data_IF_882531860472
#
_entry.id   IF_882531860472
#
_cell.length_a   1.000
_cell.length_b   1.000
_cell.length_c   1.000
_cell.angle_alpha   90.00
_cell.angle_beta   90.00
_cell.angle_gamma   90.00
#
_symmetry.space_group_name_H-M   'P 1'
#
loop_
_entity.id
_entity.type
_entity.pdbx_description
1 polymer ?
#
# COMPACT_ATOMS: atom_id res chain seq x y z
N UNK A 1 0.36 2.81 -6.65
CA UNK A 1 -0.14 3.88 -5.82
C UNK A 1 1.41 5.04 -5.80
N UNK A 2 1.58 6.10 -5.93
CA UNK A 2 2.55 7.00 -5.90
C UNK A 2 2.56 7.50 -4.45
N UNK A 3 3.94 7.39 -4.17
CA UNK A 3 3.95 8.47 -2.35
C UNK A 3 4.99 9.57 -2.54
N UNK A 4 4.55 11.01 -2.74
CA UNK A 4 5.16 12.31 -2.81
C UNK A 4 5.58 12.35 -1.49
N UNK A 5 6.58 13.40 -1.10
CA UNK A 5 6.43 13.92 -0.03
C UNK A 5 5.43 14.58 0.32
N UNK A 6 4.78 14.87 1.62
CA UNK A 6 3.82 15.65 2.51
C UNK A 6 4.08 16.96 2.03
N UNK A 7 4.92 17.49 1.49
CA UNK A 7 4.87 18.96 1.44
C UNK A 7 4.84 19.11 -0.49
N UNK A 8 5.09 17.74 -0.91
CA UNK A 8 4.66 17.84 -2.47
C UNK A 8 3.26 17.35 -2.70
N UNK A 9 2.68 16.83 -1.88
CA UNK A 9 1.10 15.71 -2.43
C UNK A 9 0.77 16.69 -2.96
N UNK A 10 -0.11 18.06 -2.87
CA UNK A 10 -1.18 18.44 -3.53
C UNK A 10 -0.34 19.19 -4.92
N UNK A 11 0.94 19.31 -4.92
CA UNK A 11 1.62 20.00 -6.19
C UNK A 11 1.24 18.47 -7.02
N UNK A 12 1.76 17.33 -6.56
CA UNK A 12 1.71 16.32 -7.47
C UNK A 12 0.37 15.53 -7.58
N UNK A 13 -0.74 15.87 -7.15
CA UNK A 13 -2.15 15.71 -7.31
C UNK A 13 -2.34 16.99 -8.70
N UNK A 14 -2.10 18.31 -8.87
CA UNK A 14 -2.29 19.03 -9.49
C UNK A 14 -1.57 18.66 -10.94
N UNK A 15 -0.12 18.38 -11.10
CA UNK A 15 0.26 17.50 -12.26
C UNK A 15 -0.33 16.68 -12.66
N UNK A 16 -0.58 15.39 -11.82
CA UNK A 16 -1.56 14.36 -12.33
C UNK A 16 -2.66 15.09 -13.06
N UNK A 17 -3.71 16.19 -12.42
CA UNK A 17 -4.67 16.58 -13.44
C UNK A 17 -4.14 17.57 -14.50
N UNK A 18 -2.75 18.24 -14.65
CA UNK A 18 -2.92 19.02 -15.61
C UNK A 18 -1.96 17.97 -17.03
N UNK A 19 -1.44 16.89 -16.72
CA UNK A 19 -0.96 15.75 -17.36
C UNK A 19 -2.39 14.61 -17.81
N UNK A 20 -3.65 15.30 -17.01
CA UNK A 20 -4.86 14.78 -18.45
C UNK A 20 -5.75 13.75 -17.49
N UNK A 21 -4.85 13.42 -15.83
CA UNK A 21 -5.81 12.17 -15.34
C UNK A 21 -7.10 13.08 -14.79
N UNK A 22 -7.88 12.21 -14.46
CA UNK A 22 -9.52 12.56 -13.86
C UNK A 22 -9.46 11.96 -12.61
N UNK A 23 -9.96 13.46 -11.83
CA UNK A 23 -10.43 13.16 -10.10
C UNK A 23 -11.39 12.07 -10.50
N UNK A 24 -11.35 11.11 -8.98
CA UNK A 24 -11.97 10.19 -9.04
C UNK A 24 -12.43 10.28 -6.92
N UNK A 25 -13.58 10.86 -7.26
CA UNK A 25 -13.82 10.76 -5.75
C UNK A 25 -14.59 9.58 -4.83
N UNK A 26 -14.66 8.12 -5.84
CA UNK A 26 -14.78 7.34 -5.14
C UNK A 26 -14.39 7.04 -3.28
N UNK A 27 -14.81 5.84 -3.00
CA UNK A 27 -14.09 6.09 -1.46
C UNK A 27 -13.64 4.16 -1.82
N UNK A 28 -13.10 3.26 -0.82
CA UNK A 28 -12.46 2.06 -0.52
C UNK A 28 -13.59 1.21 -0.35
N UNK A 29 -14.69 1.86 0.21
CA UNK A 29 -15.43 0.87 0.51
C UNK A 29 -16.75 0.82 -0.28
N UNK A 30 -16.66 1.05 -2.14
CA UNK A 30 -17.21 0.92 -3.27
C UNK A 30 -16.51 0.40 -3.88
N UNK A 31 -17.32 -1.34 -4.27
CA UNK A 31 -16.38 -2.21 -5.23
C UNK A 31 -16.99 -1.82 -6.66
N UNK A 32 -17.44 -1.12 -6.94
CA UNK A 32 -18.07 -0.49 -8.39
C UNK A 32 -18.69 0.54 -8.46
N UNK A 33 -17.75 2.05 -8.74
CA UNK A 33 -17.97 3.40 -8.62
C UNK A 33 -19.30 3.43 -9.74
N UNK A 34 -19.27 2.53 -10.95
CA UNK A 34 -20.18 2.42 -12.32
C UNK A 34 -21.54 2.86 -11.44
N UNK A 35 -21.85 1.62 -10.52
CA UNK A 35 -22.69 1.33 -10.08
C UNK A 35 -23.33 2.43 -9.05
N UNK A 36 -22.96 3.59 -8.84
CA UNK A 36 -23.18 4.79 -7.52
C UNK A 36 -24.30 5.71 -8.26
N UNK A 37 -25.67 4.83 -8.17
CA UNK A 37 -26.90 6.44 -8.55
C UNK A 37 -25.94 7.83 -8.72
N UNK A 38 -26.02 8.72 -9.80
CA UNK A 38 -25.22 10.30 -9.92
C UNK A 38 -26.80 10.66 -8.61
N UNK A 39 -27.28 10.32 -7.62
CA UNK A 39 -28.37 11.14 -6.67
C UNK A 39 -27.65 11.32 -5.52
N UNK A 40 -28.48 12.05 -4.91
CA UNK A 40 -28.09 12.89 -3.55
C UNK A 40 -28.00 11.47 -2.58
N UNK A 41 -28.88 10.58 -2.82
CA UNK A 41 -28.61 9.39 -1.87
C UNK A 41 -27.46 8.43 -2.04
N UNK A 42 -27.01 8.31 -3.35
CA UNK A 42 -26.10 7.42 -4.28
C UNK A 42 -24.41 8.57 -3.45
N UNK A 43 -24.86 9.71 -3.53
CA UNK A 43 -23.50 10.37 -3.22
C UNK A 43 -23.45 10.75 -1.73
N UNK A 44 -24.59 10.56 -0.67
CA UNK A 44 -24.24 10.29 0.62
C UNK A 44 -23.78 8.92 0.90
N UNK A 45 -23.66 7.78 -0.05
CA UNK A 45 -23.76 6.79 0.07
C UNK A 45 -22.31 6.72 -0.04
N UNK A 46 -21.82 7.34 -1.33
CA UNK A 46 -20.48 7.58 -1.47
C UNK A 46 -19.61 7.95 -0.27
N UNK A 47 -20.34 9.08 0.23
CA UNK A 47 -19.43 10.35 1.63
C UNK A 47 -19.46 9.60 3.11
N UNK A 48 -20.63 8.33 2.82
CA UNK A 48 -20.62 7.69 4.47
C UNK A 48 -19.58 6.46 3.95
N UNK A 49 -18.27 6.71 3.83
CA UNK A 49 -17.33 5.91 4.01
C UNK A 49 -17.16 4.92 5.27
N UNK A 50 -17.56 3.63 4.75
CA UNK A 50 -17.50 2.53 5.69
C UNK A 50 -16.42 3.26 6.96
N UNK A 51 -16.37 2.63 7.69
CA UNK A 51 -15.66 3.27 8.98
C UNK A 51 -14.26 2.47 8.74
N UNK A 52 -14.48 1.22 7.90
CA UNK A 52 -13.49 0.32 7.95
C UNK A 52 -11.94 0.88 6.93
N UNK A 53 -12.40 2.11 5.81
CA UNK A 53 -11.49 2.78 5.34
C UNK A 53 -11.42 3.75 5.67
N UNK A 54 -12.05 4.61 6.18
CA UNK A 54 -11.89 6.07 6.65
C UNK A 54 -10.41 6.47 6.87
N UNK A 55 -9.65 5.77 7.54
CA UNK A 55 -8.51 6.38 7.54
C UNK A 55 -7.29 6.53 6.53
N UNK A 56 -7.88 5.57 5.48
CA UNK A 56 -7.19 5.31 4.29
C UNK A 56 -7.53 6.16 3.13
N UNK A 57 -9.12 6.97 3.47
CA UNK A 57 -9.64 7.86 2.48
C UNK A 57 -9.19 9.08 2.14
N UNK A 58 -9.01 9.06 3.98
CA UNK A 58 -8.55 10.63 4.56
C UNK A 58 -7.06 10.90 4.02
N UNK A 59 -6.24 9.90 3.71
CA UNK A 59 -5.03 9.97 3.28
C UNK A 59 -4.42 9.59 2.07
N UNK A 60 -5.43 9.91 1.07
CA UNK A 60 -5.38 9.25 -0.38
C UNK A 60 -5.94 10.15 -1.28
N UNK A 61 -5.56 10.38 -2.51
CA UNK A 61 -6.35 10.73 -3.46
C UNK A 61 -6.14 10.02 -5.22
N UNK A 62 -6.95 9.84 -5.11
CA UNK A 62 -7.37 9.13 -6.68
C UNK A 62 -7.82 9.59 -7.52
N UNK A 63 -7.11 8.63 -8.93
CA UNK A 63 -7.01 9.48 -10.20
C UNK A 63 -7.56 8.20 -11.59
N UNK A 64 -8.55 8.63 -12.12
CA UNK A 64 -8.56 7.44 -13.57
C UNK A 64 -7.49 8.57 -14.94
N UNK A 65 -6.63 7.16 -15.43
CA UNK A 65 -5.96 7.44 -16.63
C UNK A 65 -6.88 8.60 -17.62
N UNK A 66 -5.96 9.08 -18.26
CA UNK A 66 -6.95 9.91 -19.42
C UNK A 66 -7.67 9.21 -20.51
N UNK A 67 -7.97 10.28 -20.67
CA UNK A 67 -9.27 9.65 -21.97
C UNK A 67 -8.92 8.73 -23.03
N UNK A 68 -8.99 7.98 -23.24
CA UNK A 68 -7.81 6.99 -24.42
C UNK A 68 -7.01 5.96 -24.18
N UNK A 69 -6.95 6.08 -22.97
CA UNK A 69 -6.10 4.81 -22.24
C UNK A 69 -7.47 3.75 -21.73
N UNK A 70 -7.26 2.46 -22.29
CA UNK A 70 -7.90 1.23 -22.35
C UNK A 70 -7.62 0.85 -20.88
N UNK A 71 -8.85 0.77 -19.94
CA UNK A 71 -8.57 -0.01 -18.95
C UNK A 71 -9.61 0.51 -17.75
N UNK A 72 -9.56 -0.14 -16.49
CA UNK A 72 -10.37 0.32 -14.96
C UNK A 72 -8.52 0.41 -14.11
N UNK A 73 -7.53 1.03 -14.55
CA UNK A 73 -6.70 1.28 -13.83
C UNK A 73 -6.32 2.55 -13.43
N UNK A 74 -5.96 2.74 -12.34
CA UNK A 74 -6.27 3.60 -11.50
C UNK A 74 -4.81 4.16 -10.87
N UNK A 75 -4.51 5.48 -10.71
CA UNK A 75 -3.77 6.33 -9.70
C UNK A 75 -4.09 6.53 -8.46
N UNK A 76 -3.28 6.13 -7.76
CA UNK A 76 -3.63 6.62 -6.14
C UNK A 76 -2.35 7.66 -5.50
N UNK A 77 -2.33 8.38 -4.98
CA UNK A 77 -1.67 9.07 -4.30
C UNK A 77 -1.90 8.99 -2.80
N UNK A 78 -0.84 8.62 -1.93
CA UNK A 78 -0.51 8.14 -0.48
C UNK A 78 -0.19 9.18 0.18
N UNK A 79 -0.22 9.87 1.50
CA UNK A 79 0.62 11.09 2.38
C UNK A 79 1.66 10.26 2.94
N UNK A 80 2.98 10.85 2.79
CA UNK A 80 4.49 9.96 2.76
C UNK A 80 3.93 9.69 4.69
N UNK A 81 3.43 10.44 5.72
CA UNK A 81 3.67 10.33 7.19
C UNK A 81 2.58 9.30 7.19
N UNK A 82 1.49 9.24 6.43
CA UNK A 82 0.68 8.17 6.76
C UNK A 82 1.37 6.89 6.29
N UNK A 83 1.64 6.62 5.06
CA UNK A 83 2.62 5.21 4.69
C UNK A 83 3.88 5.28 5.59
N UNK A 84 4.55 5.94 6.52
CA UNK A 84 6.04 5.85 6.44
C UNK A 84 6.91 5.85 5.93
N UNK A 85 6.66 5.97 4.37
CA UNK A 85 7.60 6.02 3.27
C UNK A 85 7.71 7.43 2.90
N UNK A 86 8.64 7.73 2.49
CA UNK A 86 9.06 9.23 1.54
C UNK A 86 10.53 9.29 0.66
N UNK A 87 9.97 9.44 -0.85
CA UNK A 87 10.97 9.93 -1.85
C UNK A 87 12.94 9.87 -1.15
N UNK A 88 13.56 8.97 -1.49
CA UNK A 88 14.96 9.21 -0.60
C UNK A 88 15.27 10.64 -1.11
N UNK A 89 16.22 11.19 0.00
CA UNK A 89 16.48 12.53 -0.23
C UNK A 89 17.87 12.70 -0.09
N UNK A 90 19.16 11.76 0.39
CA UNK A 90 19.80 11.57 0.82
C UNK A 90 21.00 10.36 0.36
N UNK A 91 21.86 9.63 0.76
CA UNK A 91 22.69 9.29 -0.40
C UNK A 91 22.15 7.51 0.73
N UNK A 92 22.23 7.50 1.65
CA UNK A 92 21.84 6.41 2.73
C UNK A 92 20.27 6.33 2.46
N UNK A 93 19.32 6.69 2.40
CA UNK A 93 18.03 6.63 1.81
C UNK A 93 17.87 6.03 0.37
N UNK A 94 18.91 6.63 -0.49
CA UNK A 94 18.80 6.00 -1.99
C UNK A 94 19.18 4.64 -1.83
N UNK A 95 19.99 4.24 -0.75
CA UNK A 95 20.32 2.86 -1.59
C UNK A 95 19.46 1.73 -0.89
N UNK A 96 18.71 2.35 0.17
CA UNK A 96 16.91 1.56 0.21
C UNK A 96 15.79 1.26 -0.64
N UNK A 97 15.98 1.98 -1.83
CA UNK A 97 15.31 1.97 -3.80
C UNK A 97 16.40 1.54 -4.29
N UNK A 98 15.30 0.64 -5.41
CA UNK A 98 15.57 0.63 -6.71
C UNK A 98 14.91 1.84 -7.85
N UNK A 99 15.73 2.15 -8.43
CA UNK A 99 15.45 2.99 -9.68
C UNK A 99 15.17 2.16 -10.81
N UNK A 100 13.96 2.87 -11.22
CA UNK A 100 13.41 2.59 -12.81
C UNK A 100 13.16 4.21 -13.00
N UNK A 101 13.60 4.50 -14.08
CA UNK A 101 13.68 6.16 -14.35
C UNK A 101 13.65 7.15 -13.60
N UNK A 102 12.21 7.31 -13.00
CA UNK A 102 11.96 8.78 -12.02
C UNK A 102 11.07 7.99 -10.73
N UNK A 103 10.79 6.85 -10.88
CA UNK A 103 9.94 5.85 -10.03
C UNK A 103 10.94 5.14 -9.17
N UNK A 104 11.09 5.33 -7.86
CA UNK A 104 11.75 4.97 -6.79
C UNK A 104 10.79 3.90 -6.30
N UNK A 105 11.53 2.42 -5.73
CA UNK A 105 10.76 1.70 -5.03
C UNK A 105 11.66 1.16 -4.03
N UNK A 106 10.76 1.21 -2.65
CA UNK A 106 11.66 0.41 -2.17
C UNK A 106 12.16 -0.90 -1.81
N UNK A 107 13.39 -0.90 -0.98
CA UNK A 107 13.24 -2.15 -0.73
C UNK A 107 12.28 -3.23 0.17
N UNK A 108 12.23 -4.61 0.06
CA UNK A 108 11.22 -5.44 1.00
C UNK A 108 11.19 -5.01 2.55
N UNK A 109 12.55 -4.54 2.82
CA UNK A 109 12.96 -4.21 4.61
C UNK A 109 11.69 -2.79 4.77
N UNK A 110 11.75 -1.89 3.67
CA UNK A 110 11.13 -0.46 3.97
C UNK A 110 10.19 -0.90 3.42
N UNK A 111 9.47 -1.57 2.36
CA UNK A 111 8.07 -2.04 2.38
C UNK A 111 7.44 -2.65 3.81
N UNK A 112 8.02 -3.37 4.09
CA UNK A 112 7.83 -4.29 5.42
C UNK A 112 7.29 -3.32 6.50
N UNK A 113 8.38 -2.38 6.95
CA UNK A 113 7.97 -1.77 8.11
C UNK A 113 7.19 -0.62 7.46
N UNK A 114 6.62 0.15 6.12
CA UNK A 114 6.17 0.92 6.15
C UNK A 114 4.79 0.20 6.46
N UNK A 115 4.38 -1.13 5.94
CA UNK A 115 2.80 -1.89 6.03
C UNK A 115 2.74 -1.57 7.20
N UNK A 116 3.38 -2.14 8.17
CA UNK A 116 2.85 -2.36 9.86
C UNK A 116 3.03 -1.14 10.44
N UNK A 117 3.73 0.04 10.21
CA UNK A 117 3.53 1.72 10.43
C UNK A 117 1.97 1.54 10.03
N UNK A 118 2.08 1.96 9.07
CA UNK A 118 0.75 2.18 8.62
C UNK A 118 -0.51 1.27 9.36
N UNK A 119 -0.51 -0.24 9.66
CA UNK A 119 -1.40 -1.07 10.44
C UNK A 119 -1.26 -0.68 11.59
N UNK A 120 -0.45 -0.26 12.28
CA UNK A 120 -0.29 -0.27 14.03
C UNK A 120 -1.48 1.61 13.92
N UNK A 121 -1.05 2.18 13.00
CA UNK A 121 -2.50 3.50 12.37
C UNK A 121 -3.84 3.38 12.45
N UNK A 122 -3.80 1.80 11.90
CA UNK A 122 -5.46 1.90 11.58
C UNK A 122 -6.06 1.22 12.30
N UNK A 123 -7.67 1.36 12.82
CA UNK A 123 -8.65 0.47 13.38
C UNK A 123 -8.60 -0.84 12.71
N UNK A 124 -8.99 -1.87 13.93
CA UNK A 124 -9.20 -2.82 13.48
C UNK A 124 -10.23 -3.28 12.06
N UNK A 125 -9.81 -3.52 10.67
CA UNK A 125 -10.90 -3.57 10.00
C UNK A 125 -10.77 -4.46 8.48
N UNK A 126 -11.30 -3.79 7.68
CA UNK A 126 -10.84 -4.72 6.42
C UNK A 126 -9.43 -4.14 5.89
N UNK A 127 -9.02 -2.98 5.82
CA UNK A 127 -8.26 -2.64 5.73
C UNK A 127 -7.19 -3.36 6.27
N UNK A 128 -6.77 -2.85 7.30
CA UNK A 128 -5.72 -3.54 8.82
C UNK A 128 -5.43 -4.74 8.28
N UNK A 129 -6.84 -5.77 8.12
CA UNK A 129 -6.51 -7.29 7.78
C UNK A 129 -6.01 -7.08 6.30
N UNK A 130 -6.24 -7.04 5.29
CA UNK A 130 -5.46 -6.59 4.35
C UNK A 130 -3.91 -6.32 4.30
N UNK A 131 -3.43 -4.74 4.98
CA UNK A 131 -2.01 -4.71 5.62
C UNK A 131 -1.13 -6.10 5.90
N UNK A 132 -2.12 -6.73 7.16
CA UNK A 132 -1.05 -7.76 7.82
C UNK A 132 -1.36 -9.06 6.73
N UNK A 133 -1.97 -9.37 5.58
CA UNK A 133 -1.94 -10.06 4.60
C UNK A 133 -0.36 -9.55 3.86
N UNK A 134 -0.95 -8.41 3.36
CA UNK A 134 0.35 -7.92 2.56
C UNK A 134 2.07 -8.33 3.25
N UNK A 135 1.46 -7.38 4.44
CA UNK A 135 3.09 -8.03 5.20
C UNK A 135 3.36 -9.29 5.52
N UNK A 136 3.24 -9.89 6.05
CA UNK A 136 3.17 -11.67 6.20
C UNK A 136 2.79 -12.62 5.47
N UNK A 137 2.04 -12.74 4.37
CA UNK A 137 1.91 -13.72 3.64
C UNK A 137 2.90 -13.07 2.01
N UNK A 138 2.13 -11.87 1.78
CA UNK A 138 3.34 -11.22 0.49
C UNK A 138 4.82 -11.28 1.06
N UNK A 139 5.34 -10.10 1.56
CA UNK A 139 6.33 -9.31 1.90
C UNK A 139 7.52 -10.65 2.68
N UNK A 140 6.76 -10.77 3.67
CA UNK A 140 7.77 -12.23 4.81
C UNK A 140 7.54 -13.31 3.66
N UNK A 141 6.41 -14.15 3.64
CA UNK A 141 6.12 -15.38 2.74
C UNK A 141 7.03 -15.56 1.70
N UNK A 142 6.15 -14.77 0.58
CA UNK A 142 6.85 -15.05 -0.76
C UNK A 142 7.88 -14.33 -0.97
N UNK A 143 8.10 -13.38 -0.52
CA UNK A 143 9.89 -12.60 -1.04
C UNK A 143 10.65 -13.50 -0.39
N UNK A 144 10.52 -14.30 0.89
CA UNK A 144 11.25 -14.69 1.49
C UNK A 144 12.54 -14.10 2.31
N UNK A 145 12.03 -12.91 2.82
CA UNK A 145 12.53 -12.05 3.71
C UNK A 145 12.72 -12.66 4.87
N UNK A 146 14.44 -12.20 5.21
CA UNK A 146 14.95 -13.13 6.72
C UNK A 146 14.05 -12.45 7.77
N UNK A 147 13.87 -13.27 8.79
CA UNK A 147 13.61 -13.30 10.48
C UNK A 147 13.76 -11.83 10.93
N UNK A 148 14.98 -11.56 10.87
CA UNK A 148 16.04 -10.27 10.95
C UNK A 148 15.88 -9.09 10.71
N UNK A 149 14.84 -9.02 9.53
CA UNK A 149 14.65 -7.85 8.46
C UNK A 149 14.53 -6.49 9.49
N UNK A 150 13.95 -6.37 10.21
CA UNK A 150 13.04 -5.42 11.07
C UNK A 150 14.05 -5.40 11.99
N UNK A 151 15.05 -5.79 12.60
CA UNK A 151 16.42 -5.76 13.80
C UNK A 151 16.82 -4.62 13.75
N UNK A 152 16.68 -3.43 12.38
CA UNK A 152 17.45 -2.34 12.90
C UNK A 152 16.67 -1.47 12.62
N UNK A 153 15.45 -1.89 12.43
CA UNK A 153 14.13 -0.58 12.61
C UNK A 153 14.12 0.00 13.55
N UNK A 154 14.28 1.44 13.46
CA UNK A 154 13.86 2.19 15.07
C UNK A 154 12.64 2.09 15.80
N UNK A 155 11.65 1.70 14.91
CA UNK A 155 10.12 1.87 15.69
C UNK A 155 10.13 0.46 16.17
N UNK A 156 10.48 0.33 17.49
CA UNK A 156 10.07 -0.84 18.71
C UNK A 156 8.68 -1.58 18.62
N UNK A 157 7.89 -0.37 18.16
CA UNK A 157 6.22 -1.40 17.95
C UNK A 157 6.12 -1.65 16.78
N UNK A 158 6.95 -1.54 15.99
CA UNK A 158 6.97 -2.28 14.39
C UNK A 158 7.50 -3.61 14.78
N UNK A 159 9.19 -3.67 15.02
CA UNK A 159 9.79 -5.05 15.41
C UNK A 159 9.11 -5.78 16.72
N UNK A 160 8.42 -5.25 17.79
CA UNK A 160 7.79 -6.29 18.73
C UNK A 160 6.39 -6.88 17.60
N UNK A 161 5.29 -6.08 17.00
CA UNK A 161 4.36 -6.42 15.94
C UNK A 161 4.50 -7.50 15.18
N UNK A 162 6.46 -7.82 14.21
CA UNK A 162 6.42 -8.11 13.05
C UNK A 162 6.77 -9.89 14.03
N UNK A 163 7.67 -9.65 14.85
CA UNK A 163 8.47 -10.59 15.78
C UNK A 163 7.35 -11.66 16.39
N UNK A 164 5.97 -11.19 17.00
CA UNK A 164 5.34 -11.65 17.52
C UNK A 164 4.31 -12.60 16.41
N UNK A 165 4.24 -11.51 15.11
CA UNK A 165 3.01 -12.07 14.00
C UNK A 165 3.63 -13.64 13.28
N UNK A 166 5.06 -13.05 13.02
CA UNK A 166 6.26 -14.46 12.51
C UNK A 166 6.61 -15.35 13.84
N UNK A 167 6.18 -15.35 14.84
CA UNK A 167 6.21 -16.06 16.20
C UNK A 167 7.81 -16.22 16.20
N UNK A 168 8.65 -15.33 16.12
CA UNK A 168 9.92 -15.28 16.48
C UNK A 168 10.49 -16.25 17.97
N UNK A 169 11.64 -16.75 18.16
CA UNK A 169 11.39 -17.27 19.49
C UNK A 169 10.93 -18.11 19.82
N UNK A 170 9.35 -18.47 18.91
CA UNK A 170 8.27 -19.79 19.12
C UNK A 170 8.12 -20.85 18.22
N UNK A 171 9.18 -20.96 17.43
CA UNK A 171 9.35 -22.04 16.15
C UNK A 171 8.90 -21.53 15.16
N UNK A 172 8.93 -20.14 14.72
CA UNK A 172 8.44 -19.26 13.52
C UNK A 172 7.05 -19.94 12.73
N UNK A 173 6.78 -19.08 11.81
CA UNK A 173 5.70 -19.62 10.56
C UNK A 173 6.60 -20.41 9.73
N UNK A 174 5.63 -21.81 9.41
CA UNK A 174 6.12 -22.43 8.27
C UNK A 174 5.68 -21.91 6.96
N UNK A 175 7.01 -21.47 6.17
CA UNK A 175 6.95 -20.73 4.78
C UNK A 175 7.10 -21.73 4.09
N UNK A 176 7.31 -22.88 4.25
CA UNK A 176 7.25 -24.06 2.96
C UNK A 176 5.71 -24.15 2.34
N UNK A 177 4.78 -24.23 3.18
CA UNK A 177 3.47 -24.36 2.54
C UNK A 177 3.06 -23.15 1.86
N UNK A 178 3.38 -21.72 2.13
CA UNK A 178 3.13 -20.11 1.41
C UNK A 178 3.90 -20.59 -0.11
N UNK A 179 5.16 -21.40 -0.06
CA UNK A 179 5.76 -21.26 -1.85
C UNK A 179 4.79 -22.22 -2.49
N UNK A 180 4.72 -23.57 -1.74
CA UNK A 180 3.69 -24.21 -2.80
C UNK A 180 2.11 -24.36 -3.42
N UNK A 181 1.10 -22.73 -2.89
CA UNK A 181 0.63 -21.94 -3.91
C UNK A 181 0.93 -21.25 -4.80
N UNK A 182 2.02 -20.83 -4.52
CA UNK A 182 2.64 -19.61 -5.69
C UNK A 182 2.90 -20.28 -6.71
N UNK A 183 3.89 -22.13 -7.04
CA UNK A 183 4.28 -22.65 -7.55
C UNK A 183 3.56 -23.39 -8.10
N UNK A 184 1.81 -23.73 -8.07
CA UNK A 184 1.31 -23.40 -8.92
C UNK A 184 0.53 -22.39 -10.10
N UNK A 185 1.01 -21.47 -10.09
CA UNK A 185 0.41 -20.17 -11.34
C UNK A 185 1.67 -20.18 -12.15
N UNK A 186 2.71 -21.08 -12.27
CA UNK A 186 2.83 -21.33 -13.44
C UNK A 186 2.49 -21.68 -14.87
N UNK A 187 2.09 -20.49 -15.67
CA UNK A 187 1.73 -20.92 -17.24
C UNK A 187 2.34 -21.64 -17.89
N UNK A 188 1.51 -22.27 -18.42
CA UNK A 188 2.05 -23.97 -19.37
C UNK A 188 2.96 -22.78 -20.54
N UNK A 189 3.98 -23.80 -20.26
CA UNK A 189 5.32 -23.05 -21.04
C UNK A 189 4.59 -23.98 -22.83
N UNK A 190 4.66 -23.35 -23.47
CA UNK A 190 4.11 -23.44 -25.08
C UNK A 190 4.80 -24.90 -25.59
#
# INVERSE_FOLDING_TARGET
MLVPSDSEYDLAAQKLVEAGFRPAPWTYAIKDPQLVRDDEIGRRTLLRGDDRYGNLDANSLRFQFPVGFPGPERVVLLRSTYVGIRPPSDPESVQRFSCNDNLYYPDAALLLESFVKTLLQETPGSWHYLLQAWAIAYIYGILMVEDTVLDSCDDENVKLWFNERIRRGHGGLDRGTVSKRAGKFRAPTK
#
